data_IF_659956636067
#
_entry.id   IF_659956636067
#
_cell.length_a   1.000
_cell.length_b   1.000
_cell.length_c   1.000
_cell.angle_alpha   90.00
_cell.angle_beta   90.00
_cell.angle_gamma   90.00
#
_symmetry.space_group_name_H-M   'P 1'
#
loop_
_entity.id
_entity.type
_entity.pdbx_description
1 polymer ?
#
# COMPACT_ATOMS: atom_id res chain seq x y z
N UNK A 1 4.81 -17.30 25.53
CA UNK A 1 4.97 -16.25 25.90
C UNK A 1 5.12 -15.72 24.73
N UNK A 2 5.06 -15.56 24.21
CA UNK A 2 5.06 -14.99 23.20
C UNK A 2 5.63 -13.74 23.44
N UNK A 3 6.74 -13.18 22.98
CA UNK A 3 6.59 -11.74 23.23
C UNK A 3 5.54 -10.86 23.22
N UNK A 4 5.47 -9.62 23.86
CA UNK A 4 4.95 -8.13 24.07
C UNK A 4 3.88 -8.15 22.37
N UNK A 5 2.75 -8.28 22.71
CA UNK A 5 2.21 -7.84 21.57
C UNK A 5 2.54 -6.43 20.87
N UNK A 6 2.42 -6.73 19.21
CA UNK A 6 3.02 -4.88 18.58
C UNK A 6 1.86 -4.24 18.86
N UNK A 7 2.26 -2.71 19.12
CA UNK A 7 1.48 -2.00 19.00
C UNK A 7 0.51 -1.65 17.70
N UNK A 8 1.09 -2.03 16.67
CA UNK A 8 0.80 -2.83 15.16
C UNK A 8 0.00 -2.91 15.06
N UNK A 9 -0.34 -3.94 16.31
CA UNK A 9 -1.45 -5.81 15.34
C UNK A 9 -2.61 -5.34 15.08
N UNK A 10 -2.98 -5.33 14.36
CA UNK A 10 -3.95 -5.57 13.32
C UNK A 10 -5.03 -6.81 13.12
N UNK A 11 -4.91 -7.78 14.15
CA UNK A 11 -4.89 -9.30 13.37
C UNK A 11 -6.68 -9.39 14.16
N UNK A 12 -6.81 -8.93 15.33
CA UNK A 12 -8.33 -8.79 16.11
C UNK A 12 -9.29 -8.13 14.78
N UNK A 13 -8.65 -6.63 13.53
CA UNK A 13 -9.89 -6.65 13.49
C UNK A 13 -10.51 -7.37 12.70
N UNK A 14 -9.87 -8.63 12.11
CA UNK A 14 -9.97 -9.67 10.95
C UNK A 14 -10.02 -8.76 9.51
N UNK A 15 -9.43 -8.14 9.09
CA UNK A 15 -9.68 -7.43 7.82
C UNK A 15 -8.96 -8.72 6.89
N UNK A 16 -9.54 -9.05 5.52
CA UNK A 16 -8.96 -9.45 4.73
C UNK A 16 -8.87 -9.08 3.37
N UNK A 17 -7.93 -9.15 2.58
CA UNK A 17 -8.18 -7.84 1.37
C UNK A 17 -9.10 -9.32 0.22
N UNK A 18 -9.78 -8.42 0.12
CA UNK A 18 -10.86 -9.11 -0.95
C UNK A 18 -10.25 -9.42 -2.54
N UNK A 19 -10.32 -10.45 -2.98
CA UNK A 19 -9.82 -10.56 -4.63
C UNK A 19 -10.16 -9.28 -5.40
N UNK A 20 -8.76 -9.43 -6.48
CA UNK A 20 -8.25 -8.52 -7.34
C UNK A 20 -7.76 -8.98 -8.47
N UNK A 21 -7.85 -8.10 -9.43
CA UNK A 21 -6.75 -7.86 -10.59
C UNK A 21 -6.72 -6.85 -11.28
N UNK A 22 -5.52 -6.07 -11.34
CA UNK A 22 -5.59 -4.74 -11.74
C UNK A 22 -4.46 -4.38 -12.81
N UNK A 23 -4.13 -3.28 -12.99
CA UNK A 23 -2.95 -2.89 -13.96
C UNK A 23 -1.89 -2.50 -13.31
N UNK A 24 -1.09 -2.62 -13.43
CA UNK A 24 0.06 -1.56 -12.58
C UNK A 24 0.80 -0.47 -13.94
N UNK A 25 2.09 -0.15 -13.33
CA UNK A 25 2.27 0.96 -14.23
C UNK A 25 2.93 0.60 -15.50
N UNK A 26 3.64 -0.80 -15.71
CA UNK A 26 4.10 -1.23 -16.86
C UNK A 26 3.05 -1.49 -17.64
N UNK A 27 2.11 -1.41 -17.20
CA UNK A 27 0.76 -1.98 -18.24
C UNK A 27 1.00 -3.74 -17.64
N UNK A 28 1.05 -4.27 -16.54
CA UNK A 28 1.25 -5.61 -16.47
C UNK A 28 0.07 -6.19 -15.72
N UNK A 29 -0.69 -7.17 -15.66
CA UNK A 29 -1.86 -7.65 -14.23
C UNK A 29 -0.90 -7.96 -13.54
N UNK A 30 -1.49 -7.50 -12.14
CA UNK A 30 -1.30 -7.93 -10.77
C UNK A 30 -2.34 -8.86 -10.09
N UNK A 31 -2.47 -9.25 -9.53
CA UNK A 31 -3.38 -9.88 -8.70
C UNK A 31 -3.11 -10.41 -7.24
N UNK A 32 -4.29 -10.63 -6.70
CA UNK A 32 -4.05 -10.97 -5.31
C UNK A 32 -3.02 -12.54 -4.84
N UNK A 33 -3.59 -13.46 -6.07
CA UNK A 33 -2.85 -14.43 -6.06
C UNK A 33 -1.16 -14.02 -6.64
N UNK A 34 -0.76 -13.01 -6.93
CA UNK A 34 0.64 -12.80 -7.27
C UNK A 34 1.21 -12.30 -5.70
N UNK A 35 0.55 -12.15 -4.48
CA UNK A 35 0.80 -12.49 -3.30
C UNK A 35 0.79 -13.22 -2.33
N UNK A 36 0.00 -14.45 -2.99
CA UNK A 36 0.36 -15.42 -2.07
C UNK A 36 2.06 -16.45 -1.52
N UNK A 37 1.56 -16.24 -0.20
CA UNK A 37 2.62 -17.12 0.00
C UNK A 37 3.83 -15.63 0.35
N UNK A 38 2.90 -14.72 0.28
CA UNK A 38 4.30 -13.03 0.26
C UNK A 38 4.17 -12.39 1.51
N UNK A 39 4.48 -11.43 2.40
CA UNK A 39 4.39 -10.21 2.74
C UNK A 39 3.70 -9.00 2.01
N UNK A 40 3.11 -8.11 2.30
CA UNK A 40 3.25 -6.93 0.97
C UNK A 40 2.72 -6.21 2.17
N UNK A 41 3.04 -4.63 1.78
CA UNK A 41 2.59 -3.33 2.64
C UNK A 41 1.77 -2.18 1.21
N UNK A 42 0.60 -2.35 1.92
CA UNK A 42 -0.31 -1.58 0.57
C UNK A 42 -0.63 -0.35 1.45
N UNK A 43 -0.45 0.85 0.62
CA UNK A 43 -1.54 2.27 0.71
C UNK A 43 -2.30 2.37 -0.56
N UNK A 44 -2.75 3.54 0.00
CA UNK A 44 -3.85 4.14 -0.73
C UNK A 44 -3.63 5.66 -1.55
N UNK A 45 -3.17 5.82 -2.71
CA UNK A 45 -2.89 7.03 -3.37
C UNK A 45 -3.54 7.84 -4.07
N UNK A 46 -3.16 9.19 -4.72
CA UNK A 46 -3.57 9.56 -5.98
C UNK A 46 -2.58 10.32 -6.68
N UNK A 47 -1.55 10.54 -7.54
CA UNK A 47 -0.70 11.25 -7.81
C UNK A 47 -0.81 12.86 -8.42
N UNK A 48 -1.94 13.27 -8.06
CA UNK A 48 -2.50 14.77 -7.61
C UNK A 48 -2.59 15.01 -6.29
N UNK A 49 -2.03 14.40 -5.60
CA UNK A 49 -2.48 14.82 -4.19
C UNK A 49 -1.64 15.82 -3.59
N UNK A 50 -2.03 16.69 -3.30
CA UNK A 50 -1.50 18.02 -2.59
C UNK A 50 -1.30 18.17 -1.17
N UNK A 51 -1.67 17.12 -0.57
CA UNK A 51 -1.74 17.46 1.00
C UNK A 51 -0.89 16.11 1.62
N UNK A 52 -1.03 15.24 1.46
CA UNK A 52 -0.35 13.77 2.47
C UNK A 52 0.19 13.32 1.47
N UNK A 53 0.39 12.78 0.06
CA UNK A 53 0.51 12.07 -0.52
C UNK A 53 2.27 12.43 -0.62
N UNK A 54 2.41 13.76 -0.84
CA UNK A 54 4.53 14.19 -0.45
C UNK A 54 5.02 13.95 1.08
N UNK A 55 4.05 13.10 1.66
CA UNK A 55 4.58 12.70 3.34
C UNK A 55 4.68 10.82 3.14
N UNK A 56 3.40 10.49 2.37
CA UNK A 56 3.01 9.24 2.47
C UNK A 56 4.63 8.09 1.46
N UNK A 57 4.61 8.79 0.08
CA UNK A 57 4.90 8.17 -1.04
C UNK A 57 6.79 8.44 -0.10
N UNK A 58 7.16 9.29 0.06
CA UNK A 58 8.17 9.49 0.65
C UNK A 58 8.53 8.09 1.67
N UNK A 59 7.36 8.12 3.00
CA UNK A 59 7.68 7.11 4.00
C UNK A 59 7.87 5.92 3.65
N UNK A 60 7.09 5.41 2.54
CA UNK A 60 6.79 4.28 1.90
C UNK A 60 8.20 4.24 1.17
N UNK A 61 8.51 5.01 0.82
CA UNK A 61 9.84 4.81 -0.18
C UNK A 61 11.28 4.32 0.78
N UNK A 62 11.03 4.82 1.47
CA UNK A 62 12.02 4.38 3.18
C UNK A 62 11.99 3.41 3.49
N UNK A 63 10.67 2.85 3.83
CA UNK A 63 10.36 1.51 3.81
C UNK A 63 10.83 0.67 2.96
N UNK A 64 10.78 0.95 1.54
CA UNK A 64 11.42 0.05 0.43
C UNK A 64 12.83 -0.19 0.66
N UNK A 65 13.61 0.62 0.88
CA UNK A 65 14.79 1.04 0.60
C UNK A 65 15.48 0.12 2.14
N UNK A 66 14.85 0.09 2.92
CA UNK A 66 14.90 -0.58 4.29
C UNK A 66 14.77 -1.97 3.77
N UNK A 67 13.91 -1.97 3.65
CA UNK A 67 13.29 -3.82 2.98
C UNK A 67 14.36 -4.34 2.18
N UNK A 68 14.71 -3.45 1.34
CA UNK A 68 16.11 -3.98 0.03
C UNK A 68 17.00 -4.32 1.22
N UNK A 69 17.92 -3.08 1.73
CA UNK A 69 19.19 -3.29 2.56
C UNK A 69 18.84 -4.07 3.60
N UNK A 70 18.18 -4.49 4.30
CA UNK A 70 17.58 -5.45 4.88
C UNK A 70 17.57 -7.51 4.46
N UNK A 71 17.20 -7.10 3.09
CA UNK A 71 17.16 -8.44 1.91
C UNK A 71 15.69 -8.98 2.80
N UNK A 72 15.16 -8.58 3.23
CA UNK A 72 13.75 -8.66 3.59
C UNK A 72 12.38 -9.25 1.92
N UNK A 73 11.69 -10.23 2.46
CA UNK A 73 10.82 -10.51 1.12
C UNK A 73 9.73 -10.29 1.69
N UNK A 74 9.59 -8.75 1.28
CA UNK A 74 8.36 -7.33 1.39
C UNK A 74 8.36 -6.82 0.02
N UNK A 75 6.86 -6.84 -0.65
CA UNK A 75 6.62 -5.97 -1.81
C UNK A 75 5.66 -5.07 -1.51
N UNK A 76 5.65 -3.85 -2.02
CA UNK A 76 4.87 -3.01 -2.11
C UNK A 76 3.57 -2.48 -3.11
N UNK A 77 2.45 -2.36 -2.17
CA UNK A 77 1.39 -1.90 -3.54
C UNK A 77 0.74 -0.80 -3.11
N UNK A 78 0.56 0.36 -4.03
CA UNK A 78 -0.01 1.55 -3.80
C UNK A 78 -1.37 1.72 -5.05
N UNK A 79 -2.52 1.68 -4.69
CA UNK A 79 -3.48 2.00 -4.73
C UNK A 79 -4.51 3.44 -5.42
N UNK A 80 -4.11 3.50 -6.69
CA UNK A 80 -4.82 4.96 -7.13
C UNK A 80 -6.16 4.94 -7.07
N UNK A 81 -6.32 5.70 -6.19
CA UNK A 81 -7.91 6.08 -6.13
C UNK A 81 -8.38 7.44 -6.66
N UNK A 82 -7.38 7.68 -7.87
CA UNK A 82 -7.98 8.23 -9.02
C UNK A 82 -7.62 7.99 -10.17
N UNK A 83 -8.82 6.67 -10.33
CA UNK A 83 -8.19 6.20 -11.88
C UNK A 83 -8.52 6.58 -13.14
N UNK A 84 -8.95 7.89 -13.20
CA UNK A 84 -9.30 8.87 -14.24
C UNK A 84 -7.81 9.53 -14.75
N UNK A 85 -7.62 9.92 -13.73
CA UNK A 85 -5.96 10.45 -13.81
C UNK A 85 -4.81 9.80 -13.79
N UNK A 86 -5.19 9.11 -12.97
CA UNK A 86 -4.13 7.50 -12.76
C UNK A 86 -4.22 6.47 -14.03
N UNK A 87 -3.78 6.90 -14.93
CA UNK A 87 -3.44 5.98 -16.54
C UNK A 87 -2.34 5.07 -15.93
N UNK A 88 -2.22 4.05 -16.49
CA UNK A 88 -0.53 3.46 -16.78
C UNK A 88 0.64 4.01 -16.83
N UNK A 89 0.26 4.82 -18.31
CA UNK A 89 1.28 5.87 -18.67
C UNK A 89 1.98 7.13 -17.54
N UNK A 90 0.41 7.39 -16.85
CA UNK A 90 1.08 8.92 -16.15
C UNK A 90 1.59 7.99 -15.03
N UNK A 91 1.30 7.06 -14.34
CA UNK A 91 1.64 6.23 -13.07
C UNK A 91 3.01 5.95 -13.47
N UNK A 92 3.61 5.48 -14.68
CA UNK A 92 4.75 4.87 -14.95
C UNK A 92 5.73 6.15 -15.02
N UNK A 93 5.11 7.47 -15.55
CA UNK A 93 6.29 9.05 -15.38
C UNK A 93 6.29 9.43 -13.91
N UNK A 94 5.02 8.46 -12.78
CA UNK A 94 4.85 9.47 -11.59
C UNK A 94 6.23 8.20 -10.87
N UNK A 95 6.14 7.23 -11.35
CA UNK A 95 7.10 6.02 -10.89
C UNK A 95 8.74 6.36 -11.05
N UNK A 96 8.88 6.58 -12.67
CA UNK A 96 10.35 7.43 -12.54
C UNK A 96 10.67 8.35 -11.82
N UNK A 97 9.83 9.07 -11.60
CA UNK A 97 9.68 10.82 -11.16
C UNK A 97 10.49 10.30 -9.23
N UNK A 98 9.89 9.56 -8.81
CA UNK A 98 10.01 9.04 -7.43
C UNK A 98 11.30 8.13 -7.13
N UNK A 99 11.87 7.39 -8.26
CA UNK A 99 12.78 6.58 -7.91
C UNK A 99 12.62 5.33 -7.47
N UNK A 100 11.11 4.80 -7.69
CA UNK A 100 10.84 3.73 -7.08
C UNK A 100 11.85 2.09 -7.70
N UNK A 101 12.04 1.39 -7.17
CA UNK A 101 12.43 -0.30 -7.17
C UNK A 101 11.55 -0.86 -7.93
N UNK A 102 10.65 -0.67 -9.23
CA UNK A 102 9.59 -1.39 -9.83
C UNK A 102 9.79 -2.57 -9.26
N UNK A 103 10.87 -3.59 -9.56
CA UNK A 103 11.28 -4.89 -8.99
C UNK A 103 10.05 -5.61 -7.90
N UNK A 104 9.77 -4.08 -6.89
CA UNK A 104 9.17 -4.91 -5.86
C UNK A 104 8.00 -3.81 -5.37
N UNK A 105 7.64 -3.04 -5.97
CA UNK A 105 7.03 -1.50 -5.84
C UNK A 105 5.57 -1.73 -7.75
N UNK A 106 4.27 -2.15 -7.12
CA UNK A 106 3.27 -2.04 -8.19
C UNK A 106 2.24 -0.65 -7.55
N UNK A 107 2.19 0.15 -8.74
CA UNK A 107 0.99 0.93 -8.58
C UNK A 107 0.03 0.52 -9.46
N UNK A 108 -0.76 0.26 -8.61
CA UNK A 108 -2.13 -0.30 -9.68
C UNK A 108 -3.55 0.94 -9.74
N UNK A 109 -3.91 0.86 -11.19
CA UNK A 109 -4.67 1.34 -11.18
C UNK A 109 -6.04 0.33 -12.39
N UNK A 110 -6.75 1.20 -13.53
CA UNK A 110 -7.69 0.23 -14.45
C UNK A 110 -8.68 -0.60 -14.29
N UNK A 111 -9.28 0.25 -13.07
CA UNK A 111 -10.62 0.55 -12.62
C UNK A 111 -11.50 1.67 -12.84
N UNK A 112 -12.51 1.20 -12.54
CA UNK A 112 -13.45 2.80 -12.21
C UNK A 112 -13.41 3.31 -10.71
N UNK A 113 -13.79 4.14 -10.39
CA UNK A 113 -13.96 4.99 -8.80
C UNK A 113 -14.73 3.93 -7.87
N UNK A 114 -15.73 3.57 -8.51
CA UNK A 114 -16.55 2.45 -7.95
C UNK A 114 -15.94 1.07 -7.59
N UNK A 115 -15.48 1.14 -8.00
CA UNK A 115 -14.35 -0.57 -8.04
C UNK A 115 -13.39 -0.71 -7.01
N UNK A 116 -12.74 1.15 -6.87
CA UNK A 116 -11.65 0.93 -5.92
C UNK A 116 -12.16 1.33 -4.35
N UNK A 117 -13.52 2.10 -4.13
CA UNK A 117 -14.59 2.61 -3.44
C UNK A 117 -14.62 1.14 -2.75
N UNK A 118 -15.18 0.18 -3.46
CA UNK A 118 -15.63 -1.16 -2.72
C UNK A 118 -14.49 -1.58 -2.17
N UNK A 119 -13.43 -1.89 -3.24
CA UNK A 119 -12.36 -2.86 -2.79
C UNK A 119 -11.43 -2.53 -1.38
N UNK A 120 -11.36 -1.14 -1.15
CA UNK A 120 -10.79 -0.49 0.09
C UNK A 120 -11.80 -0.40 1.28
N UNK A 121 -13.13 -0.69 0.88
CA UNK A 121 -13.91 -0.92 1.92
C UNK A 121 -14.17 -1.98 2.50
N UNK A 122 -14.39 -3.02 1.61
CA UNK A 122 -14.58 -4.79 1.95
C UNK A 122 -13.15 -5.17 2.30
N UNK A 123 -11.71 -4.81 1.95
CA UNK A 123 -10.47 -4.91 2.35
C UNK A 123 -9.62 -4.47 3.37
N UNK A 124 -10.17 -3.30 3.59
CA UNK A 124 -9.40 -2.54 4.94
C UNK A 124 -10.76 -1.13 6.00
N UNK A 125 -11.45 -1.43 5.52
CA UNK A 125 -12.59 -0.86 6.26
C UNK A 125 -12.19 0.53 5.85
N UNK A 126 -11.52 1.01 4.98
CA UNK A 126 -11.49 2.23 4.38
C UNK A 126 -12.07 3.06 3.13
N UNK A 127 -13.00 4.06 3.86
CA UNK A 127 -13.42 4.43 2.88
C UNK A 127 -12.49 5.31 2.19
N UNK A 128 -13.25 5.54 0.77
CA UNK A 128 -12.46 6.57 -0.22
C UNK A 128 -13.64 7.25 -0.61
N UNK A 129 -13.57 8.59 -0.89
CA UNK A 129 -14.74 9.48 -1.20
C UNK A 129 -14.24 10.30 -2.00
N UNK A 130 -14.40 11.25 -3.11
CA UNK A 130 -13.91 12.17 -4.11
C UNK A 130 -14.81 13.29 -3.17
N UNK A 131 -14.15 13.87 -2.82
CA UNK A 131 -14.90 15.64 -2.68
C UNK A 131 -14.41 16.78 -3.89
N UNK A 132 -14.89 17.85 -3.91
CA UNK A 132 -14.55 18.87 -5.34
C UNK A 132 -13.30 19.23 -5.66
N UNK A 133 -12.18 19.27 -4.21
CA UNK A 133 -11.31 19.61 -4.77
C UNK A 133 -9.63 18.44 -4.49
N UNK A 134 -10.80 17.53 -4.16
CA UNK A 134 -9.90 16.27 -3.19
C UNK A 134 -10.55 15.20 -3.35
N UNK A 135 -9.51 14.31 -2.29
CA UNK A 135 -10.29 13.02 -2.33
C UNK A 135 -9.85 12.49 -0.60
N UNK A 136 -11.24 11.73 0.09
CA UNK A 136 -10.77 11.45 0.99
C UNK A 136 -10.48 9.80 1.26
N UNK A 137 -9.13 9.55 2.19
CA UNK A 137 -9.03 7.99 1.97
C UNK A 137 -8.12 8.23 2.86
N UNK A 138 -8.23 6.65 3.25
CA UNK A 138 -6.84 6.30 5.02
C UNK A 138 -5.41 7.32 4.14
N UNK A 139 -4.88 6.90 5.11
CA UNK A 139 -3.52 7.77 5.28
C UNK A 139 -2.51 6.27 5.97
N UNK A 140 -3.17 5.19 6.01
CA UNK A 140 -2.38 4.45 6.83
C UNK A 140 -1.64 3.11 5.61
N UNK A 141 -0.65 2.78 6.16
CA UNK A 141 -0.17 1.19 5.31
C UNK A 141 -0.58 0.51 6.16
N UNK A 142 -0.90 -0.51 5.42
CA UNK A 142 -1.57 -1.99 5.72
C UNK A 142 -0.58 -3.26 5.43
N UNK A 143 0.07 -3.75 6.43
CA UNK A 143 1.03 -5.14 6.18
C UNK A 143 -0.06 -6.24 5.89
N UNK A 144 0.14 -7.08 4.78
CA UNK A 144 -0.88 -8.34 4.68
C UNK A 144 0.20 -9.25 4.78
N UNK A 145 -0.36 -10.58 5.11
CA UNK A 145 0.55 -11.89 5.24
C UNK A 145 -0.01 -12.44 4.08
N UNK A 146 0.88 -13.90 3.83
CA UNK A 146 0.97 -14.70 2.83
C UNK A 146 -0.65 -15.16 2.39
N UNK A 147 -1.45 -15.22 3.68
CA UNK A 147 -2.86 -15.81 3.41
C UNK A 147 -4.15 -14.56 3.23
N UNK A 148 -3.53 -13.16 2.70
CA UNK A 148 -4.34 -11.85 2.40
C UNK A 148 -4.72 -11.16 3.59
N UNK A 149 -4.23 -11.52 4.84
CA UNK A 149 -4.88 -11.07 6.37
C UNK A 149 -3.80 -10.06 6.62
N UNK A 150 -4.58 -8.29 6.70
CA UNK A 150 -4.14 -7.26 7.08
C UNK A 150 -3.75 -7.79 8.63
N UNK A 151 -2.44 -7.69 9.27
CA UNK A 151 -1.89 -8.10 10.26
C UNK A 151 -1.32 -7.01 11.15
N UNK A 152 -0.82 -5.90 10.28
CA UNK A 152 -0.12 -4.68 11.01
C UNK A 152 -1.06 -3.14 10.64
N UNK A 153 -1.21 -2.19 11.35
CA UNK A 153 -1.62 -0.90 10.44
C UNK A 153 -0.68 0.00 10.93
N UNK A 154 -0.36 0.62 10.30
CA UNK A 154 1.35 1.94 10.29
C UNK A 154 0.59 3.16 9.78
N UNK A 155 1.09 4.51 10.86
CA UNK A 155 0.51 5.53 10.59
C UNK A 155 1.79 5.95 8.82
N UNK A 156 1.02 6.55 8.11
CA UNK A 156 1.48 6.63 6.83
C UNK A 156 1.91 8.33 6.86
N UNK A 157 1.75 9.00 7.46
CA UNK A 157 2.32 10.26 7.96
C UNK A 157 3.23 10.43 9.31
N UNK A 158 3.58 9.36 9.90
CA UNK A 158 4.70 9.23 10.61
C UNK A 158 5.73 10.29 10.52
N UNK A 159 6.38 10.75 11.55
CA UNK A 159 7.61 11.57 10.94
C UNK A 159 9.22 10.96 11.48
N UNK A 160 8.53 9.91 12.30
CA UNK A 160 9.84 9.28 12.62
C UNK A 160 9.53 7.51 12.33
N UNK A 161 9.93 6.63 11.36
CA UNK A 161 9.31 5.94 10.73
C UNK A 161 10.60 4.16 11.83
N UNK A 162 11.13 4.96 12.99
CA UNK A 162 12.02 3.91 13.65
C UNK A 162 11.62 2.74 13.89
N UNK A 163 9.96 3.27 14.64
CA UNK A 163 9.07 2.01 15.27
C UNK A 163 8.43 1.31 14.63
N UNK A 164 8.10 1.65 13.11
CA UNK A 164 7.57 0.76 11.77
C UNK A 164 9.00 -0.33 11.39
N UNK A 165 9.53 0.43 10.86
CA UNK A 165 10.42 -0.43 10.38
C UNK A 165 11.27 -1.48 11.62
N UNK A 166 11.16 -1.54 12.97
CA UNK A 166 11.41 -2.24 13.80
C UNK A 166 10.44 -3.44 13.92
N UNK A 167 9.27 -3.03 13.83
CA UNK A 167 8.05 -3.96 13.41
C UNK A 167 8.21 -4.78 12.61
N UNK A 168 8.24 -4.52 11.34
CA UNK A 168 8.52 -4.78 9.72
C UNK A 168 9.49 -6.15 9.96
N UNK A 169 10.69 -5.57 10.49
CA UNK A 169 11.80 -6.52 10.22
C UNK A 169 11.43 -7.67 11.62
N UNK A 170 11.11 -7.72 12.50
CA UNK A 170 10.55 -8.33 13.30
C UNK A 170 9.39 -9.56 12.82
N UNK A 171 8.15 -9.50 12.29
CA UNK A 171 7.32 -9.60 11.39
C UNK A 171 7.24 -10.35 10.05
N UNK A 172 8.30 -9.37 9.54
CA UNK A 172 9.06 -10.05 7.81
C UNK A 172 10.27 -10.60 7.88
N UNK A 173 10.19 -11.96 8.02
CA UNK A 173 11.52 -12.86 7.88
C UNK A 173 11.99 -13.61 6.37
#
# INVERSE_FOLDING_TARGET
MGGAQSEFDATEAKLEVADFAYTNQNGEEVSLSDFEGDYWLADMIFTSCPTVCPIMTPNMRELQDMAIAENLDLSFVSFSIDPENDTVEHLKGYTENIGVNDAYWDFLTGYDLEEIQAFALDSFKAPVEKTEDDFLHSTRFFLIDGEGKVIRIYDGLASDLSDIKADIQRTVK
#
